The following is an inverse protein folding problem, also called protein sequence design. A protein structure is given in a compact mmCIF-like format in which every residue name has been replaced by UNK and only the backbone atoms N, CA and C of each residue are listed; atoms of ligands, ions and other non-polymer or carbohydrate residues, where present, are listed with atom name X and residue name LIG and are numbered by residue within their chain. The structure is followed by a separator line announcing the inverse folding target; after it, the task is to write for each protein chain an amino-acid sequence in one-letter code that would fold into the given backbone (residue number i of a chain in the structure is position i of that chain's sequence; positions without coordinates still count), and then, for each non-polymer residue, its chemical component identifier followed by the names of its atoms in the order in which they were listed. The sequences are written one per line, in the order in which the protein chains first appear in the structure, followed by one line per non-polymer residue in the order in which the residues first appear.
data_IF_271886052877
#
_entry.id   IF_271886052877
#
_cell.length_a   1.000
_cell.length_b   1.000
_cell.length_c   1.000
_cell.angle_alpha   90.00
_cell.angle_beta   90.00
_cell.angle_gamma   90.00
#
_symmetry.space_group_name_H-M   'P 1'
#
loop_
_entity.id
_entity.type
_entity.pdbx_description
1 polymer ?
#
# COMPACT_ATOMS: atom_id res chain seq x y z
N UNK A 1 15.74 -13.86 -11.49
CA UNK A 1 15.39 -15.04 -10.59
C UNK A 1 14.68 -14.15 -9.13
N UNK A 2 13.97 -14.70 -8.75
CA UNK A 2 12.76 -14.05 -8.16
C UNK A 2 13.56 -14.32 -6.13
N UNK A 3 14.46 -13.31 -5.61
CA UNK A 3 15.11 -13.59 -4.56
C UNK A 3 13.83 -13.71 -3.53
N UNK A 4 13.74 -14.70 -2.84
CA UNK A 4 13.00 -15.23 -1.78
C UNK A 4 12.94 -14.20 -0.60
N UNK A 5 11.80 -13.41 -0.47
CA UNK A 5 10.87 -12.65 0.69
C UNK A 5 11.28 -13.74 2.13
N UNK A 6 12.64 -13.85 2.37
CA UNK A 6 12.79 -14.84 3.73
C UNK A 6 12.62 -13.54 4.82
N UNK A 7 11.76 -13.54 5.81
CA UNK A 7 11.66 -12.72 6.64
C UNK A 7 11.93 -11.93 6.84
N UNK A 8 11.24 -10.97 7.03
CA UNK A 8 11.69 -9.47 7.15
C UNK A 8 11.27 -8.83 8.58
N UNK A 9 11.58 -9.79 9.54
CA UNK A 9 10.56 -10.11 11.04
C UNK A 9 11.73 -9.85 12.39
N UNK A 10 11.95 -9.33 13.02
CA UNK A 10 12.62 -9.27 14.11
C UNK A 10 12.51 -10.59 14.84
N UNK A 11 13.12 -11.77 15.26
CA UNK A 11 12.53 -13.26 16.47
C UNK A 11 12.94 -12.12 17.72
N UNK A 12 12.96 -11.18 18.37
CA UNK A 12 12.84 -10.60 19.41
C UNK A 12 11.46 -9.77 19.98
N UNK A 13 11.21 -8.93 18.50
CA UNK A 13 9.75 -8.24 19.09
C UNK A 13 8.42 -9.25 18.33
N UNK A 14 9.10 -9.88 16.95
CA UNK A 14 8.24 -10.58 16.51
C UNK A 14 7.59 -9.58 15.03
N UNK A 15 8.03 -8.47 15.15
CA UNK A 15 7.50 -7.70 14.22
C UNK A 15 8.20 -7.30 13.07
N UNK A 16 8.15 -6.57 11.97
CA UNK A 16 8.97 -6.32 11.07
C UNK A 16 9.97 -5.59 11.47
N UNK A 17 11.10 -5.52 10.77
CA UNK A 17 12.15 -4.47 11.53
C UNK A 17 12.07 -3.31 11.55
N UNK A 18 12.47 -2.62 12.51
CA UNK A 18 12.37 -1.27 12.64
C UNK A 18 14.18 -0.89 12.82
N UNK A 19 14.54 -0.13 11.40
CA UNK A 19 15.88 0.75 12.06
C UNK A 19 17.08 -0.94 12.37
N UNK A 20 16.95 -1.75 11.51
CA UNK A 20 17.26 -2.89 11.34
C UNK A 20 19.27 -2.80 11.57
N UNK A 21 19.55 -3.89 12.42
CA UNK A 21 20.94 -3.55 12.43
C UNK A 21 21.95 -5.06 12.47
N UNK A 22 23.07 -5.38 12.00
CA UNK A 22 23.75 -6.48 12.84
C UNK A 22 24.58 -6.49 13.45
N UNK A 23 24.44 -7.64 14.45
CA UNK A 23 25.22 -8.46 14.68
C UNK A 23 26.56 -8.58 13.35
N UNK A 24 27.82 -9.07 14.32
CA UNK A 24 29.06 -9.53 14.15
C UNK A 24 28.75 -10.74 13.05
N UNK A 25 27.91 -11.76 13.81
CA UNK A 25 27.46 -12.61 12.92
C UNK A 25 26.09 -12.84 11.78
N UNK A 26 26.08 -11.52 11.49
CA UNK A 26 25.50 -11.45 10.45
C UNK A 26 24.07 -11.24 10.87
N UNK A 27 22.75 -12.13 11.43
CA UNK A 27 21.35 -11.72 12.08
C UNK A 27 21.12 -10.12 12.57
N UNK A 28 20.49 -9.90 12.05
CA UNK A 28 19.53 -8.81 12.17
C UNK A 28 18.53 -9.25 13.16
N UNK A 29 18.54 -7.51 14.02
CA UNK A 29 17.34 -7.19 14.94
C UNK A 29 16.92 -5.64 14.80
N UNK A 30 16.10 -5.32 15.31
CA UNK A 30 15.30 -3.68 16.09
C UNK A 30 16.42 -3.19 16.50
N UNK A 31 16.61 -1.78 16.10
CA UNK A 31 17.83 -1.33 16.89
C UNK A 31 17.35 -1.78 18.30
N UNK A 32 15.78 -1.03 19.00
CA UNK A 32 15.39 -0.91 20.12
C UNK A 32 15.53 -1.83 21.26
N UNK A 33 15.51 -2.91 19.91
CA UNK A 33 15.54 -4.58 20.40
C UNK A 33 16.69 -5.16 21.11
N UNK A 34 18.01 -4.76 20.21
CA UNK A 34 19.48 -4.15 21.01
C UNK A 34 19.65 -3.76 21.82
N UNK A 35 18.79 -2.76 22.28
CA UNK A 35 19.28 -1.64 22.93
C UNK A 35 18.55 -2.28 24.17
N UNK A 36 17.41 -2.93 24.44
CA UNK A 36 16.55 -3.60 25.36
C UNK A 36 18.03 -4.69 26.28
N UNK A 37 18.44 -5.80 25.32
CA UNK A 37 19.87 -6.17 25.04
C UNK A 37 20.75 -5.74 25.33
N UNK A 38 21.23 -4.50 25.50
CA UNK A 38 22.46 -4.02 25.87
C UNK A 38 22.51 -3.75 27.16
N UNK A 39 21.20 -3.35 27.69
CA UNK A 39 20.62 -3.16 28.84
C UNK A 39 20.57 -3.88 29.77
N UNK A 40 20.40 -5.23 29.24
CA UNK A 40 20.28 -6.29 30.16
C UNK A 40 21.74 -7.17 30.36
N UNK A 41 22.91 -6.99 29.64
CA UNK A 41 23.77 -7.94 29.23
C UNK A 41 25.15 -7.16 29.47
N UNK A 42 24.99 -5.93 29.21
CA UNK A 42 26.10 -4.94 29.27
C UNK A 42 26.61 -4.42 27.84
N UNK A 43 28.34 -4.24 27.79
CA UNK A 43 29.08 -4.39 26.57
C UNK A 43 29.43 -5.78 25.54
N UNK A 44 28.56 -7.10 26.03
CA UNK A 44 28.83 -8.19 25.10
C UNK A 44 27.38 -8.65 25.20
N UNK A 45 26.76 -8.91 24.31
CA UNK A 45 25.54 -9.15 23.75
C UNK A 45 25.08 -10.72 23.63
N UNK A 46 24.44 -11.91 23.75
CA UNK A 46 24.34 -12.89 22.91
C UNK A 46 23.53 -12.79 21.85
N UNK A 47 23.43 -13.11 20.57
CA UNK A 47 22.78 -12.84 19.50
C UNK A 47 21.92 -14.18 19.99
N UNK A 48 20.50 -13.57 20.06
CA UNK A 48 19.31 -14.08 19.79
C UNK A 48 19.03 -15.35 19.36
N UNK A 49 19.45 -15.72 17.60
CA UNK A 49 19.69 -16.83 17.00
C UNK A 49 20.19 -17.74 17.38
N UNK A 50 22.27 -17.13 17.63
CA UNK A 50 23.01 -18.00 17.42
C UNK A 50 23.67 -18.06 18.36
N UNK A 51 23.45 -17.59 19.52
CA UNK A 51 24.17 -17.23 20.74
C UNK A 51 25.95 -17.12 20.81
N UNK A 52 26.50 -16.76 19.56
CA UNK A 52 27.27 -16.06 18.74
C UNK A 52 27.89 -14.73 19.96
N UNK A 53 28.94 -14.28 20.84
CA UNK A 53 28.99 -12.90 21.57
C UNK A 53 29.13 -11.97 20.15
N UNK A 54 28.61 -10.55 20.91
CA UNK A 54 28.65 -9.69 20.23
C UNK A 54 29.08 -8.53 21.06
N UNK A 55 30.32 -8.19 20.88
CA UNK A 55 30.66 -6.43 21.31
C UNK A 55 30.19 -5.41 21.12
N UNK A 56 29.56 -4.77 21.77
CA UNK A 56 28.63 -3.60 21.69
C UNK A 56 29.67 -1.96 21.56
N UNK A 57 29.68 -1.33 20.38
CA UNK A 57 30.33 -0.99 19.63
C UNK A 57 30.43 0.60 21.24
N UNK A 58 31.55 1.65 21.29
CA UNK A 58 31.73 2.54 22.49
C UNK A 58 30.32 3.42 22.18
N UNK A 59 29.75 4.06 21.08
CA UNK A 59 28.65 4.34 21.04
C UNK A 59 26.95 4.08 20.69
N UNK A 60 27.48 2.64 21.50
CA UNK A 60 26.30 1.85 21.71
C UNK A 60 25.93 0.75 20.51
N UNK A 61 24.66 0.34 20.37
CA UNK A 61 24.32 -0.44 19.47
C UNK A 61 23.87 0.18 18.33
N UNK A 62 23.55 1.65 18.52
CA UNK A 62 23.05 1.95 17.37
C UNK A 62 24.30 2.05 16.09
N UNK A 63 25.55 2.23 16.12
CA UNK A 63 27.02 2.16 15.44
C UNK A 63 27.04 1.05 15.05
N UNK A 64 25.63 -0.16 15.70
CA UNK A 64 26.39 -1.17 14.37
C UNK A 64 25.75 -0.85 12.99
N UNK A 65 26.20 -1.81 12.36
CA UNK A 65 26.09 -1.88 11.21
C UNK A 65 24.48 -2.12 10.71
N UNK A 66 24.15 -0.90 10.40
CA UNK A 66 22.86 -1.21 9.00
C UNK A 66 22.61 -2.11 8.42
N UNK A 67 21.42 -3.26 8.72
CA UNK A 67 21.37 -3.83 7.53
C UNK A 67 20.29 -3.14 6.56
N UNK A 68 21.43 -2.95 4.79
CA UNK A 68 21.17 -2.18 3.88
C UNK A 68 20.15 -3.17 3.02
N UNK A 69 20.31 -4.35 3.60
CA UNK A 69 19.36 -5.21 2.00
C UNK A 69 17.59 -5.35 2.31
N UNK A 70 16.98 -4.04 3.69
CA UNK A 70 16.25 -4.33 3.91
C UNK A 70 16.06 -2.57 3.77
N UNK A 71 15.10 -2.02 2.37
CA UNK A 71 14.91 -0.54 1.74
C UNK A 71 13.54 -0.52 3.15
N UNK A 72 13.76 0.59 3.46
CA UNK A 72 12.71 1.55 3.89
C UNK A 72 11.20 1.37 3.41
N UNK A 73 11.32 1.47 1.80
CA UNK A 73 9.80 1.21 1.26
C UNK A 73 9.58 -0.22 1.71
N UNK A 74 10.34 -1.56 1.51
CA UNK A 74 9.96 -2.54 1.58
C UNK A 74 9.61 -2.77 3.19
N UNK A 75 10.53 -2.03 3.74
CA UNK A 75 9.79 -2.70 4.98
C UNK A 75 8.80 -1.86 5.85
N UNK A 76 7.83 -0.38 4.90
CA UNK A 76 6.90 -0.53 4.89
C UNK A 76 5.99 -1.03 4.44
N UNK A 77 6.07 -1.76 3.27
CA UNK A 77 5.04 -2.36 2.44
C UNK A 77 4.97 -3.64 3.41
N UNK A 78 5.92 -4.26 3.88
CA UNK A 78 6.00 -5.65 5.05
C UNK A 78 5.04 -5.04 6.26
N UNK A 79 5.47 -4.20 6.82
CA UNK A 79 4.39 -3.35 7.58
C UNK A 79 3.16 -3.28 7.73
N UNK A 80 2.64 -2.89 6.51
CA UNK A 80 1.25 -2.30 6.04
C UNK A 80 0.69 -3.50 5.25
N UNK A 81 1.49 -4.68 4.60
CA UNK A 81 0.75 -5.80 4.47
C UNK A 81 1.06 -7.06 6.02
N UNK A 82 1.36 -6.92 7.11
CA UNK A 82 1.05 -6.96 8.43
C UNK A 82 0.47 -6.24 9.05
N UNK A 83 -0.36 -4.78 8.76
CA UNK A 83 -1.36 -4.15 9.60
C UNK A 83 -2.21 -4.97 9.43
N UNK A 84 -3.13 -5.57 10.47
CA UNK A 84 -4.24 -6.29 10.54
C UNK A 84 -5.11 -4.92 11.48
N UNK A 85 -6.61 -5.07 10.89
CA UNK A 85 -7.63 -3.90 10.99
C UNK A 85 -7.85 -4.33 12.89
N UNK A 86 -7.85 -3.26 13.34
CA UNK A 86 -8.36 -3.63 14.51
C UNK A 86 -9.70 -3.35 14.84
N UNK A 87 -10.29 -3.77 15.76
CA UNK A 87 -12.09 -3.83 15.66
C UNK A 87 -12.18 -2.78 16.24
N UNK A 88 -13.48 -2.02 15.58
CA UNK A 88 -13.62 -0.72 16.44
C UNK A 88 -14.48 -0.69 17.89
N UNK A 89 -15.06 -1.70 17.78
CA UNK A 89 -15.44 -1.94 19.56
C UNK A 89 -14.58 -2.84 20.31
N UNK A 90 -14.04 -3.78 19.71
CA UNK A 90 -13.12 -4.24 20.94
C UNK A 90 -11.20 -3.76 20.85
N UNK A 91 -10.48 -3.17 20.75
CA UNK A 91 -9.84 -2.20 20.65
C UNK A 91 -8.55 -2.91 20.20
N UNK A 92 -8.39 -4.11 20.96
CA UNK A 92 -7.26 -4.70 21.39
C UNK A 92 -7.82 -6.54 20.73
N UNK A 93 -8.31 -6.27 20.13
CA UNK A 93 -8.96 -7.37 18.67
C UNK A 93 -9.08 -6.88 17.59
N UNK A 94 -8.34 -8.08 17.05
CA UNK A 94 -8.46 -8.03 15.30
C UNK A 94 -9.49 -8.64 15.06
N UNK A 95 -9.63 -7.08 13.49
CA UNK A 95 -11.11 -7.42 12.88
C UNK A 95 -10.95 -8.69 11.74
N UNK A 96 -11.54 -9.54 11.22
CA UNK A 96 -11.72 -10.50 11.29
C UNK A 96 -12.95 -11.07 10.18
N UNK A 97 -14.13 -10.76 10.27
CA UNK A 97 -14.83 -10.72 9.26
C UNK A 97 -15.52 -9.53 9.16
N UNK A 98 -16.10 -9.17 7.91
CA UNK A 98 -17.14 -8.11 7.54
C UNK A 98 -18.46 -8.68 7.61
N UNK A 99 -19.32 -7.62 8.62
CA UNK A 99 -20.81 -8.56 8.32
C UNK A 99 -21.33 -7.22 7.51
N UNK A 100 -22.01 -7.91 6.65
CA UNK A 100 -22.95 -7.43 4.91
C UNK A 100 -24.16 -6.78 5.68
N UNK A 101 -24.93 -6.93 6.40
CA UNK A 101 -25.85 -6.10 6.99
C UNK A 101 -25.63 -5.18 8.18
N UNK A 102 -24.75 -5.04 8.70
CA UNK A 102 -24.32 -3.43 9.13
C UNK A 102 -22.81 -2.70 8.42
N UNK A 103 -22.54 -3.04 7.16
CA UNK A 103 -20.91 -2.98 6.90
C UNK A 103 -20.28 -2.41 7.80
N UNK A 104 -19.48 -2.92 8.65
CA UNK A 104 -18.87 -3.42 9.77
C UNK A 104 -17.70 -4.30 9.75
N UNK A 105 -16.50 -4.35 10.13
CA UNK A 105 -15.55 -5.02 10.45
C UNK A 105 -15.66 -5.26 11.48
N UNK A 106 -15.55 -6.52 12.00
CA UNK A 106 -15.46 -6.86 13.67
C UNK A 106 -15.18 -7.90 13.70
N UNK A 107 -14.66 -8.30 14.79
CA UNK A 107 -13.65 -8.92 15.59
C UNK A 107 -14.44 -10.64 15.90
N UNK A 108 -14.01 -11.61 16.00
CA UNK A 108 -14.62 -12.78 16.69
C UNK A 108 -15.37 -12.80 18.12
N UNK A 109 -15.38 -11.85 18.62
CA UNK A 109 -16.05 -11.33 19.69
C UNK A 109 -17.03 -10.97 19.54
N UNK A 110 -17.11 -9.89 18.63
CA UNK A 110 -18.67 -9.08 17.64
C UNK A 110 -19.79 -10.31 17.48
N UNK A 111 -18.89 -11.28 16.65
CA UNK A 111 -19.28 -12.21 15.58
C UNK A 111 -20.42 -13.28 16.58
N UNK A 112 -19.67 -13.99 17.67
CA UNK A 112 -20.34 -14.29 19.11
C UNK A 112 -21.34 -13.56 19.69
N UNK A 113 -21.58 -12.17 19.64
CA UNK A 113 -22.30 -11.47 20.40
C UNK A 113 -23.55 -11.14 20.18
N UNK A 114 -22.89 -9.68 19.40
CA UNK A 114 -23.92 -8.56 18.61
C UNK A 114 -24.13 -9.06 17.67
N UNK A 115 -23.16 -9.65 16.57
CA UNK A 115 -23.82 -10.36 15.07
C UNK A 115 -23.83 -11.54 15.39
N UNK A 116 -24.44 -12.38 16.16
CA UNK A 116 -24.55 -13.96 16.08
C UNK A 116 -25.78 -14.50 14.81
N UNK A 117 -26.55 -13.44 14.73
CA UNK A 117 -27.55 -13.98 13.62
C UNK A 117 -27.26 -12.81 12.12
N UNK A 118 -25.74 -12.37 12.30
CA UNK A 118 -25.55 -11.74 11.10
C UNK A 118 -24.69 -12.25 10.05
N UNK A 119 -25.34 -12.13 8.68
CA UNK A 119 -24.54 -12.87 7.67
C UNK A 119 -22.83 -11.89 7.83
N UNK A 120 -21.85 -12.79 7.85
CA UNK A 120 -20.44 -12.57 8.26
C UNK A 120 -19.57 -13.13 6.81
N UNK A 121 -19.11 -12.53 6.25
CA UNK A 121 -17.88 -13.09 5.36
C UNK A 121 -16.43 -12.48 5.75
N UNK A 122 -15.58 -13.42 5.65
CA UNK A 122 -14.12 -13.12 5.83
C UNK A 122 -13.79 -12.06 5.69
N UNK A 123 -12.84 -11.30 6.12
CA UNK A 123 -12.45 -9.91 5.79
C UNK A 123 -11.16 -10.07 4.65
N UNK A 124 -10.84 -10.58 4.65
CA UNK A 124 -9.57 -11.15 3.85
C UNK A 124 -10.38 -11.24 2.17
N UNK A 125 -11.29 -12.24 2.13
CA UNK A 125 -11.97 -12.52 0.72
C UNK A 125 -12.88 -11.13 0.36
N UNK A 126 -13.21 -10.54 1.06
CA UNK A 126 -13.93 -9.05 1.03
C UNK A 126 -13.07 -8.16 0.63
N UNK A 127 -12.07 -8.00 1.38
CA UNK A 127 -10.48 -7.37 0.77
C UNK A 127 -10.63 -7.38 -0.86
N UNK A 128 -10.11 -8.74 -1.11
CA UNK A 128 -10.01 -9.23 -2.58
C UNK A 128 -10.59 -9.09 -3.49
N UNK A 129 -11.98 -9.38 -3.10
CA UNK A 129 -13.12 -8.97 -3.96
C UNK A 129 -13.69 -7.36 -4.24
N UNK A 130 -13.35 -6.58 -3.01
CA UNK A 130 -13.44 -5.12 -3.24
C UNK A 130 -12.56 -4.58 -3.91
N UNK A 131 -10.69 -4.88 -3.90
CA UNK A 131 -9.88 -4.61 -5.07
C UNK A 131 -10.27 -4.83 -6.33
N UNK A 132 -10.35 -6.23 -6.73
CA UNK A 132 -10.56 -6.74 -7.94
C UNK A 132 -11.22 -5.25 -8.50
N UNK A 133 -13.07 -5.63 -7.81
CA UNK A 133 -13.68 -4.29 -8.27
C UNK A 133 -13.58 -2.99 -8.66
N UNK A 134 -12.64 -2.35 -7.49
CA UNK A 134 -12.01 -1.25 -8.23
C UNK A 134 -11.29 -1.12 -8.94
N UNK A 135 -10.22 -1.48 -9.36
CA UNK A 135 -9.62 -2.10 -10.48
C UNK A 135 -10.38 -2.31 -11.70
N UNK A 136 -11.01 -3.22 -11.82
CA UNK A 136 -11.87 -3.22 -12.91
C UNK A 136 -12.65 -1.67 -13.68
N UNK A 137 -13.29 -1.21 -12.48
CA UNK A 137 -14.28 -0.05 -12.51
C UNK A 137 -13.22 1.35 -12.84
N UNK A 138 -11.92 1.17 -12.07
CA UNK A 138 -10.48 2.18 -12.70
C UNK A 138 -10.64 1.71 -14.22
N UNK A 139 -9.98 0.67 -14.45
CA UNK A 139 -10.09 0.59 -15.89
C UNK A 139 -11.15 0.55 -16.89
N UNK A 140 -12.22 0.68 -16.82
CA UNK A 140 -13.37 1.14 -17.58
C UNK A 140 -13.79 2.59 -17.61
N UNK A 141 -13.25 3.23 -16.79
CA UNK A 141 -13.19 4.87 -16.54
C UNK A 141 -12.01 5.02 -17.31
N UNK A 142 -10.51 4.57 -17.43
CA UNK A 142 -9.76 4.87 -18.21
C UNK A 142 -9.69 4.58 -19.90
N UNK A 143 -10.43 3.64 -20.53
CA UNK A 143 -10.67 3.78 -21.40
C UNK A 143 -12.16 4.62 -21.85
N UNK A 144 -13.01 4.54 -21.17
CA UNK A 144 -13.86 5.65 -21.19
C UNK A 144 -13.43 7.32 -21.39
N UNK A 145 -12.43 7.46 -20.52
CA UNK A 145 -11.80 9.13 -21.24
C UNK A 145 -10.91 8.93 -22.09
N UNK A 146 -10.37 7.86 -22.42
CA UNK A 146 -9.37 7.89 -23.86
C UNK A 146 -10.58 8.24 -24.95
N UNK A 147 -11.60 7.52 -24.92
CA UNK A 147 -12.35 7.44 -26.08
C UNK A 147 -12.98 8.96 -25.86
N UNK A 148 -13.69 9.36 -24.87
CA UNK A 148 -14.03 10.57 -24.60
C UNK A 148 -12.91 12.06 -24.96
N UNK A 149 -11.55 11.54 -24.84
CA UNK A 149 -10.44 12.77 -25.58
C UNK A 149 -10.87 12.83 -26.82
N UNK A 150 -10.54 11.29 -27.89
CA UNK A 150 -10.29 11.25 -28.77
C UNK A 150 -12.13 11.94 -29.83
N UNK A 151 -12.95 11.71 -29.02
CA UNK A 151 -14.02 12.36 -29.79
C UNK A 151 -14.62 13.62 -29.62
N UNK A 152 -13.86 14.26 -28.55
CA UNK A 152 -13.45 15.80 -28.50
C UNK A 152 -12.58 16.76 -29.60
N UNK A 153 -11.46 15.66 -29.79
CA UNK A 153 -10.13 15.86 -31.08
C UNK A 153 -11.12 15.52 -32.27
N UNK A 154 -12.35 14.88 -32.43
CA UNK A 154 -12.36 14.88 -33.54
C UNK A 154 -13.78 16.13 -33.40
N UNK A 155 -14.29 16.42 -32.92
CA UNK A 155 -15.60 17.02 -32.60
C UNK A 155 -14.85 18.65 -32.80
N UNK A 156 -13.24 19.07 -32.24
CA UNK A 156 -12.80 20.49 -32.77
C UNK A 156 -12.12 20.45 -34.13
N UNK A 157 -11.60 19.46 -34.95
CA UNK A 157 -12.05 19.10 -35.87
C UNK A 157 -12.67 19.29 -37.37
N UNK A 158 -13.88 18.57 -36.72
CA UNK A 158 -15.15 19.51 -37.66
C UNK A 158 -15.66 20.74 -36.95
N UNK A 159 -15.24 21.67 -36.40
CA UNK A 159 -15.74 22.73 -35.83
C UNK A 159 -14.46 23.75 -36.90
N UNK A 160 -13.59 23.26 -36.68
CA UNK A 160 -12.55 23.64 -37.77
C UNK A 160 -13.01 23.63 -39.25
N UNK A 161 -13.49 22.63 -39.87
CA UNK A 161 -13.71 22.83 -41.41
C UNK A 161 -15.02 23.20 -41.42
N UNK A 162 -16.10 23.10 -40.52
CA UNK A 162 -17.36 24.42 -40.89
C UNK A 162 -17.35 25.62 -40.75
N UNK A 163 -16.30 26.14 -40.11
CA UNK A 163 -15.53 27.48 -39.79
C UNK A 163 -14.99 27.64 -41.34
N UNK A 164 -14.19 26.75 -41.85
CA UNK A 164 -13.41 27.29 -42.91
C UNK A 164 -14.52 27.52 -44.15
N UNK A 165 -15.86 26.71 -44.60
CA UNK A 165 -16.42 26.08 -45.30
C UNK A 165 -17.58 27.22 -45.15
N UNK A 166 -17.47 27.95 -44.16
CA UNK A 166 -18.68 28.84 -43.83
C UNK A 166 -18.02 30.41 -44.15
N UNK A 167 -16.55 30.58 -43.99
CA UNK A 167 -15.77 31.64 -44.38
C UNK A 167 -15.61 31.38 -45.96
N UNK A 168 -15.35 30.30 -46.82
CA UNK A 168 -15.45 30.09 -48.27
C UNK A 168 -16.50 30.34 -48.36
N UNK A 169 -18.04 30.32 -48.54
CA UNK A 169 -19.83 30.17 -48.76
C UNK A 169 -19.55 32.30 -48.77
N UNK A 170 -18.77 32.50 -47.40
CA UNK A 170 -19.24 34.23 -47.46
C UNK A 170 -18.46 35.09 -48.66
N UNK A 171 -17.06 34.59 -48.66
CA UNK A 171 -16.65 35.09 -50.11
C UNK A 171 -17.39 34.98 -51.33
N UNK A 172 -17.48 33.70 -51.50
CA UNK A 172 -18.59 33.32 -52.63
C UNK A 172 -19.64 34.06 -53.13
N UNK A 173 -20.48 34.24 -51.76
CA UNK A 173 -21.54 35.44 -52.18
C UNK A 173 -21.09 37.06 -52.07
N UNK A 174 -20.09 37.52 -51.31
CA UNK A 174 -20.17 38.98 -51.86
C UNK A 174 -19.16 39.18 -52.92
N UNK A 175 -18.60 38.10 -53.43
CA UNK A 175 -18.04 38.31 -54.79
C UNK A 175 -19.56 38.06 -56.26
N UNK A 176 -20.33 37.50 -55.69
CA UNK A 176 -21.38 37.43 -56.84
C UNK A 176 -22.75 38.33 -56.58
N UNK A 177 -22.44 39.50 -55.95
CA UNK A 177 -23.17 40.33 -55.65
C UNK A 177 -22.95 41.68 -56.69
N UNK A 178 -24.38 41.97 -57.92
CA UNK A 178 -24.21 42.85 -58.70
C UNK A 178 -24.03 44.25 -58.10
N UNK A 179 -22.69 45.39 -58.41
CA UNK A 179 -23.10 46.66 -58.58
C UNK A 179 -24.29 47.11 -59.16
N UNK A 180 -25.16 47.61 -58.02
CA UNK A 180 -26.42 48.68 -58.26
C UNK A 180 -25.89 50.00 -58.29
#
# INVERSE_FOLDING_TARGET
MAATQDNMTCVVCTEVYTSPRFLPCHHTFCLECLEELAKRHGNTIPCPTCRAPATVPPGGVCDLQVNFYFTEEALEQARSEKRQSMCPVHTKEVAIFHCTQCYQVICLKCKLTKHERHTTEELSDTIARCKKRIENKLRTFALAIQSLKHKLETCKQNEKRVQEKRTAVTEQVSQSSPQI
#
